data_IF_309867465025
#
_entry.id   IF_309867465025
#
_cell.length_a   1.000
_cell.length_b   1.000
_cell.length_c   1.000
_cell.angle_alpha   90.00
_cell.angle_beta   90.00
_cell.angle_gamma   90.00
#
_symmetry.space_group_name_H-M   'P 1'
#
loop_
_entity.id
_entity.type
_entity.pdbx_description
1 polymer ?
#
# COMPACT_ATOMS: atom_id res chain seq x y z
N UNK A 1 -2.71 -14.34 1.35
CA UNK A 1 -1.53 -14.71 0.58
C UNK A 1 -1.36 -13.67 -0.30
N UNK A 2 -0.64 -14.01 -1.46
CA UNK A 2 -0.53 -13.70 -2.38
C UNK A 2 -0.28 -14.73 -3.67
N UNK A 3 -0.80 -14.49 -5.29
CA UNK A 3 -0.98 -15.50 -5.86
C UNK A 3 -0.59 -14.83 -7.28
N UNK A 4 0.48 -15.62 -7.70
CA UNK A 4 1.23 -14.88 -9.45
C UNK A 4 -0.47 -15.27 -10.24
N UNK A 5 0.07 -13.72 -10.90
CA UNK A 5 -1.08 -13.92 -12.22
C UNK A 5 0.01 -13.91 -13.50
N UNK A 6 -0.58 -14.28 -14.39
CA UNK A 6 0.08 -14.39 -15.90
C UNK A 6 0.56 -13.04 -16.57
N UNK A 7 0.13 -11.93 -15.85
CA UNK A 7 0.38 -11.04 -16.25
C UNK A 7 2.04 -10.37 -15.60
N UNK A 8 2.35 -11.33 -14.59
CA UNK A 8 3.45 -11.44 -13.61
C UNK A 8 3.38 -10.48 -12.89
N UNK A 9 2.33 -10.50 -12.42
CA UNK A 9 1.67 -9.72 -11.10
C UNK A 9 1.73 -10.57 -9.83
N UNK A 10 2.17 -10.19 -8.63
CA UNK A 10 1.30 -10.84 -7.67
C UNK A 10 0.16 -10.06 -7.03
N UNK A 11 -0.84 -10.59 -6.92
CA UNK A 11 -2.88 -10.58 -6.62
C UNK A 11 -2.42 -11.35 -5.45
N UNK A 12 -2.71 -9.92 -4.42
CA UNK A 12 -3.44 -10.09 -3.20
C UNK A 12 -4.91 -10.94 -3.04
N UNK A 13 -4.79 -11.96 -2.24
CA UNK A 13 -5.51 -13.06 -2.19
C UNK A 13 -5.84 -12.88 -0.34
N UNK A 14 -7.27 -12.71 -0.08
CA UNK A 14 -8.10 -12.64 1.43
C UNK A 14 -8.80 -13.72 1.49
N UNK A 15 -8.64 -14.77 2.00
CA UNK A 15 -9.70 -15.71 2.01
C UNK A 15 -9.76 -16.30 0.66
N UNK A 16 -10.82 -16.78 0.23
CA UNK A 16 -11.46 -16.97 -1.15
C UNK A 16 -11.55 -15.46 -2.19
N UNK A 17 -11.12 -14.29 -1.48
CA UNK A 17 -11.42 -13.09 -2.11
C UNK A 17 -9.97 -12.67 -3.05
N UNK A 18 -9.99 -12.62 -4.16
CA UNK A 18 -9.23 -11.63 -5.07
C UNK A 18 -9.29 -10.25 -4.51
N UNK A 19 -8.54 -9.10 -3.94
CA UNK A 19 -8.64 -7.94 -3.67
C UNK A 19 -8.94 -7.00 -4.83
N UNK A 20 -8.12 -7.52 -5.77
CA UNK A 20 -8.20 -6.99 -7.39
C UNK A 20 -9.06 -7.03 -8.16
N UNK A 21 -10.20 -8.38 -8.24
CA UNK A 21 -11.35 -8.55 -8.67
C UNK A 21 -12.47 -8.22 -8.18
N UNK A 22 -12.53 -7.94 -6.73
CA UNK A 22 -13.96 -7.43 -6.22
C UNK A 22 -13.54 -6.00 -5.78
N UNK A 23 -13.88 -4.96 -6.71
CA UNK A 23 -14.43 -3.21 -6.50
C UNK A 23 -15.93 -3.46 -6.17
N UNK A 24 -15.91 -3.10 -4.83
CA UNK A 24 -17.52 -3.05 -4.20
C UNK A 24 -18.03 -2.00 -5.53
N UNK A 25 -17.65 -1.04 -6.00
CA UNK A 25 -18.16 0.56 -6.62
C UNK A 25 -18.36 0.09 -7.66
N UNK A 26 -17.25 -1.06 -8.45
CA UNK A 26 -17.97 -1.78 -9.68
C UNK A 26 -18.52 -2.50 -9.96
N UNK A 27 -19.50 -2.99 -10.74
CA UNK A 27 -20.62 -4.16 -10.62
C UNK A 27 -19.36 -4.95 -10.57
N UNK A 28 -19.35 -6.32 -9.44
CA UNK A 28 -18.61 -7.56 -9.99
C UNK A 28 -18.76 -7.79 -11.05
N UNK A 29 -17.60 -7.96 -12.16
CA UNK A 29 -17.33 -8.64 -12.98
C UNK A 29 -17.16 -9.99 -12.72
N UNK A 30 -18.02 -11.42 -12.42
CA UNK A 30 -18.05 -12.61 -12.47
C UNK A 30 -16.43 -12.57 -13.34
N UNK A 31 -15.33 -13.91 -12.45
CA UNK A 31 -14.38 -13.97 -13.34
C UNK A 31 -15.09 -14.97 -14.10
N UNK A 32 -15.10 -14.46 -15.70
CA UNK A 32 -15.69 -15.15 -16.94
C UNK A 32 -14.67 -16.29 -17.32
N UNK A 33 -14.80 -17.35 -16.67
CA UNK A 33 -13.74 -18.61 -16.30
C UNK A 33 -12.75 -18.39 -16.05
N UNK A 34 -12.36 -17.43 -14.78
CA UNK A 34 -11.04 -17.78 -14.30
C UNK A 34 -10.56 -16.18 -14.91
N UNK A 35 -10.94 -15.84 -15.74
CA UNK A 35 -10.28 -14.59 -16.14
C UNK A 35 -10.44 -13.13 -15.05
N UNK A 36 -9.80 -12.72 -15.19
CA UNK A 36 -9.76 -11.11 -14.01
C UNK A 36 -9.36 -10.28 -14.83
N UNK A 37 -10.37 -9.04 -15.21
CA UNK A 37 -9.97 -7.94 -15.30
C UNK A 37 -8.86 -6.44 -14.62
N UNK A 38 -8.18 -5.97 -15.07
CA UNK A 38 -7.57 -4.89 -14.72
C UNK A 38 -7.91 -3.91 -15.69
N UNK A 39 -7.76 -2.05 -14.73
CA UNK A 39 -7.84 -1.25 -15.97
C UNK A 39 -6.68 0.05 -14.54
N UNK A 40 -5.58 0.49 -15.43
CA UNK A 40 -4.87 1.52 -14.64
C UNK A 40 -4.40 2.61 -15.24
N UNK A 41 -4.91 3.66 -14.65
CA UNK A 41 -4.86 5.06 -15.42
C UNK A 41 -2.76 5.28 -15.44
N UNK A 42 -2.73 5.65 -16.33
CA UNK A 42 -1.08 5.90 -16.86
C UNK A 42 -0.98 7.27 -16.80
N UNK A 43 -0.54 8.28 -16.10
CA UNK A 43 -0.51 9.69 -16.35
C UNK A 43 1.39 9.68 -16.72
N UNK A 44 1.34 10.72 -17.90
CA UNK A 44 2.75 10.94 -18.34
C UNK A 44 2.76 12.47 -18.68
N UNK A 45 4.18 13.22 -18.74
CA UNK A 45 4.33 14.32 -19.20
C UNK A 45 5.99 13.71 -20.30
N UNK A 46 5.79 14.77 -21.26
CA UNK A 46 6.35 14.94 -22.59
C UNK A 46 6.85 16.32 -23.09
N UNK A 47 7.95 16.58 -23.47
CA UNK A 47 8.20 17.82 -24.29
C UNK A 47 8.41 17.34 -25.89
N UNK A 48 8.20 15.96 -26.18
CA UNK A 48 8.24 15.47 -27.09
C UNK A 48 9.36 14.47 -27.68
N UNK A 49 10.86 15.23 -26.90
CA UNK A 49 11.67 14.23 -26.47
C UNK A 49 11.54 13.37 -25.81
N UNK A 50 11.00 13.50 -24.41
CA UNK A 50 11.59 12.60 -23.40
C UNK A 50 10.00 12.31 -22.92
N UNK A 51 9.56 10.70 -22.05
CA UNK A 51 8.75 10.98 -21.18
C UNK A 51 8.69 10.90 -19.87
N UNK A 52 8.10 11.41 -18.87
CA UNK A 52 8.25 11.55 -17.50
C UNK A 52 7.30 11.37 -16.68
N UNK A 53 7.01 10.14 -15.84
CA UNK A 53 6.35 10.10 -14.97
C UNK A 53 6.24 11.14 -13.52
N UNK A 54 6.91 11.53 -13.40
CA UNK A 54 6.46 12.79 -12.35
C UNK A 54 6.85 13.88 -13.16
N UNK A 55 5.82 14.52 -12.74
CA UNK A 55 5.74 16.50 -13.04
C UNK A 55 6.79 16.92 -13.28
N UNK A 56 7.54 17.78 -14.01
CA UNK A 56 8.92 18.48 -13.91
C UNK A 56 8.52 19.77 -12.74
N UNK A 57 9.72 19.50 -12.38
CA UNK A 57 9.69 21.11 -10.97
C UNK A 57 9.49 22.22 -11.20
N UNK A 58 8.49 22.82 -12.12
CA UNK A 58 8.40 23.96 -12.40
C UNK A 58 6.97 24.47 -11.83
N UNK A 59 6.86 25.63 -12.14
CA UNK A 59 5.56 26.34 -11.42
C UNK A 59 4.48 25.77 -12.54
N UNK A 60 3.44 25.69 -11.74
CA UNK A 60 2.07 25.31 -12.65
C UNK A 60 1.68 26.31 -14.04
N UNK A 61 1.93 27.60 -13.89
CA UNK A 61 1.82 28.29 -14.87
C UNK A 61 3.54 28.21 -16.09
N UNK A 62 4.03 26.94 -15.31
CA UNK A 62 5.24 26.49 -16.82
C UNK A 62 5.25 25.34 -16.73
N UNK A 63 3.88 24.64 -16.82
CA UNK A 63 3.85 23.27 -17.09
C UNK A 63 3.72 23.11 -18.96
N UNK A 64 4.28 22.46 -19.34
CA UNK A 64 4.49 22.31 -20.48
C UNK A 64 2.76 21.73 -21.19
N UNK A 65 2.14 22.30 -21.47
CA UNK A 65 0.73 21.69 -21.99
C UNK A 65 0.25 20.17 -21.96
N UNK A 66 1.17 19.73 -21.78
CA UNK A 66 1.56 18.25 -22.73
C UNK A 66 1.17 17.16 -21.38
N UNK A 67 0.52 17.09 -20.15
CA UNK A 67 0.12 15.77 -19.15
C UNK A 67 -0.68 15.30 -20.81
N UNK A 68 -0.35 13.72 -20.79
CA UNK A 68 -1.10 12.59 -21.55
C UNK A 68 -1.23 12.00 -20.47
N UNK A 69 -2.51 11.60 -20.07
CA UNK A 69 -3.03 10.43 -19.78
C UNK A 69 -3.59 8.90 -20.36
N UNK A 70 -3.28 7.71 -20.23
CA UNK A 70 -3.96 6.49 -20.94
C UNK A 70 -4.48 5.74 -19.89
N UNK A 71 -5.57 5.20 -20.26
CA UNK A 71 -6.27 4.05 -19.95
C UNK A 71 -5.95 3.22 -20.31
N UNK A 72 -5.05 2.26 -19.63
CA UNK A 72 -4.70 0.65 -19.91
C UNK A 72 -5.13 -0.54 -18.75
N UNK A 73 -5.76 -1.06 -20.48
CA UNK A 73 -7.01 -2.69 -19.69
C UNK A 73 -6.10 -3.58 -20.11
N UNK A 74 -6.15 -4.84 -18.93
CA UNK A 74 -5.58 -6.15 -19.58
C UNK A 74 -6.56 -6.85 -18.51
N UNK A 75 -5.98 -8.12 -18.96
CA UNK A 75 -7.25 -9.37 -18.71
C UNK A 75 -5.37 -10.51 -18.08
N UNK A 76 -5.88 -11.01 -17.12
CA UNK A 76 -5.23 -11.85 -16.24
C UNK A 76 -5.66 -13.40 -16.05
N UNK A 77 -5.29 -14.57 -15.69
CA UNK A 77 -5.23 -15.64 -15.26
C UNK A 77 -4.42 -15.95 -14.07
N UNK A 78 -5.04 -16.70 -12.94
CA UNK A 78 -4.34 -16.84 -11.78
C UNK A 78 -3.27 -18.18 -11.73
N UNK A 79 -2.12 -18.19 -11.81
CA UNK A 79 -1.24 -19.46 -11.59
C UNK A 79 -1.31 -20.17 -10.46
N UNK A 80 -1.06 -21.09 -10.46
CA UNK A 80 -0.45 -22.23 -8.77
C UNK A 80 0.17 -21.68 -8.59
N UNK A 81 1.10 -20.85 -8.76
CA UNK A 81 2.08 -20.27 -7.86
C UNK A 81 1.79 -19.23 -6.92
N UNK A 82 1.98 -19.25 -5.55
CA UNK A 82 1.73 -18.89 -4.34
C UNK A 82 2.92 -18.52 -3.74
N UNK A 83 3.05 -17.43 -3.38
CA UNK A 83 4.34 -16.98 -2.39
C UNK A 83 3.96 -18.44 -0.99
N UNK A 84 5.36 -18.51 -0.40
CA UNK A 84 5.77 -19.87 0.38
C UNK A 84 4.81 -19.12 1.72
N UNK A 85 3.91 -20.37 2.10
CA UNK A 85 3.00 -20.42 3.16
C UNK A 85 3.44 -20.28 4.61
N UNK A 86 5.10 -20.75 4.47
CA UNK A 86 5.71 -20.88 5.86
C UNK A 86 6.19 -18.82 5.95
N UNK A 87 6.13 -18.20 5.56
CA UNK A 87 6.49 -17.10 5.55
C UNK A 87 5.62 -16.13 6.79
N UNK A 88 5.72 -15.84 7.29
CA UNK A 88 4.34 -14.76 8.25
C UNK A 88 4.53 -13.45 7.93
N UNK A 89 3.90 -12.86 7.20
CA UNK A 89 2.53 -13.33 6.34
C UNK A 89 3.41 -13.35 4.83
N UNK A 90 2.76 -14.41 3.54
CA UNK A 90 4.04 -14.41 2.76
C UNK A 90 3.55 -13.52 1.85
N UNK A 91 2.59 -12.28 2.05
CA UNK A 91 1.96 -11.31 0.66
C UNK A 91 2.82 -9.56 1.74
N UNK A 92 3.66 -9.90 2.66
CA UNK A 92 3.93 -8.91 3.35
C UNK A 92 5.97 -8.85 2.47
N UNK A 93 6.48 -10.31 2.14
CA UNK A 93 7.76 -9.94 1.23
C UNK A 93 6.86 -10.44 0.01
N UNK A 94 6.27 -9.80 -0.33
CA UNK A 94 6.05 -9.34 -2.18
C UNK A 94 6.60 -8.02 -2.18
N UNK A 95 7.76 -7.39 -3.33
CA UNK A 95 8.20 -6.62 -3.32
C UNK A 95 7.05 -5.20 -3.99
N UNK A 96 6.94 -3.79 -3.44
CA UNK A 96 5.93 -3.04 -3.82
C UNK A 96 5.60 -3.04 -5.45
N UNK A 97 6.95 -3.26 -6.41
CA UNK A 97 7.27 -3.30 -8.20
C UNK A 97 6.71 -4.56 -8.19
N UNK A 98 6.34 -5.58 -7.70
CA UNK A 98 5.90 -6.90 -7.85
C UNK A 98 4.44 -6.97 -7.75
N UNK A 99 3.73 -6.19 -6.95
CA UNK A 99 2.07 -5.97 -6.97
C UNK A 99 1.56 -5.93 -8.00
N UNK A 100 0.28 -6.57 -8.03
CA UNK A 100 -0.95 -6.08 -8.56
C UNK A 100 -0.62 -4.16 -8.24
N UNK A 101 -1.31 -3.38 -9.41
CA UNK A 101 -0.65 -2.32 -9.40
C UNK A 101 -2.92 -1.65 -9.09
N UNK A 102 -3.53 -2.27 -9.09
CA UNK A 102 -4.84 -1.99 -9.12
C UNK A 102 -4.91 -0.98 -7.87
N UNK A 103 -6.00 -0.28 -7.85
CA UNK A 103 -6.49 1.20 -6.71
C UNK A 103 -6.38 0.14 -5.58
N UNK A 104 -7.49 -0.86 -5.44
CA UNK A 104 -7.74 -1.72 -4.21
C UNK A 104 -6.49 -2.25 -3.55
N UNK A 105 -6.19 -2.96 -4.76
CA UNK A 105 -4.87 -4.02 -4.25
C UNK A 105 -3.65 -2.38 -3.30
N UNK A 106 -3.38 -1.67 -4.56
CA UNK A 106 -2.80 -0.90 -3.92
C UNK A 106 -3.16 -0.65 -2.24
N UNK A 107 -3.96 -0.19 -1.33
CA UNK A 107 -4.64 -0.17 -0.58
C UNK A 107 -4.70 -1.41 0.66
N UNK A 108 -4.40 -2.58 0.33
CA UNK A 108 -4.94 -2.97 1.03
C UNK A 108 -3.68 -4.33 1.02
N UNK A 109 -2.90 -4.14 0.30
CA UNK A 109 -1.00 -5.25 0.85
C UNK A 109 -0.95 -4.53 1.68
N UNK A 110 -0.41 -5.74 2.72
CA UNK A 110 0.33 -5.54 4.39
C UNK A 110 1.90 -4.39 3.77
N UNK A 111 2.58 -4.05 4.50
CA UNK A 111 3.88 -3.68 4.76
C UNK A 111 4.79 -4.19 3.59
N UNK A 112 6.08 -3.85 2.82
CA UNK A 112 6.74 -4.94 2.39
C UNK A 112 7.90 -4.99 3.73
N UNK A 113 7.79 -6.07 4.48
CA UNK A 113 9.10 -6.27 5.39
C UNK A 113 10.55 -6.86 4.60
N UNK A 114 10.83 -5.62 4.11
CA UNK A 114 12.33 -5.55 3.65
C UNK A 114 13.32 -5.80 4.60
N UNK A 115 13.79 -6.64 5.22
CA UNK A 115 15.51 -6.54 6.10
C UNK A 115 16.44 -6.06 5.91
N UNK A 116 16.89 -6.16 4.71
CA UNK A 116 17.89 -5.19 3.89
C UNK A 116 17.86 -3.92 4.53
N UNK A 117 16.13 -3.15 4.80
CA UNK A 117 16.63 -1.65 4.90
C UNK A 117 16.29 -1.37 5.77
N UNK A 118 16.98 -0.10 6.55
CA UNK A 118 16.23 0.22 8.18
C UNK A 118 14.82 0.39 8.10
N UNK A 119 14.15 0.78 7.32
CA UNK A 119 12.56 1.10 7.47
C UNK A 119 11.98 -0.13 7.31
N UNK A 120 12.46 -1.65 6.34
CA UNK A 120 11.85 -2.76 6.66
C UNK A 120 12.22 -3.36 8.02
N UNK A 121 13.43 -2.91 8.60
CA UNK A 121 13.70 -3.85 9.99
C UNK A 121 12.92 -2.77 11.12
N UNK A 122 13.09 -1.74 11.05
CA UNK A 122 11.60 -0.93 11.74
C UNK A 122 10.11 -1.78 11.83
N UNK A 123 9.86 -1.90 10.58
CA UNK A 123 8.28 -2.69 9.98
C UNK A 123 8.22 -3.98 10.76
N UNK A 124 9.51 -5.06 10.88
CA UNK A 124 9.84 -5.99 11.26
C UNK A 124 9.58 -6.26 12.93
N UNK A 125 10.36 -5.06 13.44
CA UNK A 125 9.83 -5.06 14.81
C UNK A 125 8.62 -4.65 15.35
N UNK A 126 8.22 -3.50 14.67
CA UNK A 126 6.70 -3.23 15.09
C UNK A 126 5.53 -4.35 14.95
N UNK A 127 5.98 -4.62 14.09
CA UNK A 127 4.88 -6.17 13.90
C UNK A 127 4.87 -7.41 14.80
N UNK A 128 6.36 -7.66 15.22
CA UNK A 128 6.47 -8.68 16.15
C UNK A 128 6.18 -8.44 17.54
N UNK A 129 6.73 -6.97 17.77
CA UNK A 129 6.11 -6.41 18.92
C UNK A 129 4.64 -6.09 19.27
N UNK A 130 4.00 -5.95 18.34
CA UNK A 130 2.30 -5.42 18.33
C UNK A 130 1.58 -6.07 17.66
N UNK A 131 1.65 -6.31 16.39
CA UNK A 131 0.71 -7.07 15.40
C UNK A 131 1.17 -6.10 14.42
N UNK A 132 0.27 -6.87 13.02
CA UNK A 132 0.27 -6.52 11.99
C UNK A 132 -0.70 -6.01 11.36
N UNK A 133 -1.73 -5.16 12.54
CA UNK A 133 -2.94 -3.98 12.35
C UNK A 133 -2.43 -3.02 12.78
N UNK A 134 -3.05 -1.92 12.49
CA UNK A 134 -2.79 -0.49 12.53
C UNK A 134 -2.81 -0.17 14.10
N UNK A 135 -1.69 0.28 14.67
CA UNK A 135 -1.62 0.50 15.94
C UNK A 135 -2.76 1.44 16.47
N UNK A 136 -2.81 2.64 15.59
CA UNK A 136 -4.20 3.40 16.06
C UNK A 136 -5.40 2.72 16.26
N UNK A 137 -6.11 2.40 15.16
CA UNK A 137 -7.56 1.55 14.92
C UNK A 137 -7.90 0.54 15.10
N UNK A 138 -6.67 -0.31 15.05
CA UNK A 138 -6.69 -1.92 15.32
C UNK A 138 -7.84 -2.40 14.06
N UNK A 139 -8.37 -2.19 13.27
CA UNK A 139 -9.06 -2.46 12.37
C UNK A 139 -8.40 -2.52 11.02
N UNK A 140 -7.43 -1.65 10.37
CA UNK A 140 -6.57 -1.84 8.92
C UNK A 140 -5.54 -2.45 9.20
N UNK A 141 -5.09 -3.00 8.17
CA UNK A 141 -3.66 -3.72 7.77
C UNK A 141 -2.52 -2.78 7.94
N UNK A 142 -1.05 -3.11 8.52
CA UNK A 142 -0.21 -1.81 8.67
C UNK A 142 -0.01 -1.66 7.18
N UNK A 143 0.53 -0.44 7.02
CA UNK A 143 0.98 -0.05 5.84
C UNK A 143 2.50 0.97 5.82
N UNK A 144 2.10 1.39 7.16
CA UNK A 144 3.05 2.71 6.78
C UNK A 144 3.50 3.48 8.25
N UNK A 145 5.15 3.43 8.29
CA UNK A 145 5.81 3.44 9.32
C UNK A 145 5.11 4.98 9.81
N UNK A 146 4.95 5.45 10.99
CA UNK A 146 3.86 6.50 11.42
C UNK A 146 5.74 7.21 12.67
N UNK A 147 5.68 8.38 12.98
CA UNK A 147 6.22 9.11 13.47
C UNK A 147 6.05 10.30 13.70
N UNK A 148 6.37 11.37 14.80
CA UNK A 148 6.67 12.30 15.41
C UNK A 148 6.95 12.89 14.53
N UNK A 149 6.21 14.21 13.99
CA UNK A 149 7.02 15.09 12.88
C UNK A 149 7.86 16.00 13.76
N UNK A 150 7.85 16.12 15.09
CA UNK A 150 8.54 17.11 16.04
C UNK A 150 10.05 16.87 15.92
N UNK A 151 10.03 15.76 16.80
CA UNK A 151 11.21 14.67 16.77
C UNK A 151 12.07 13.74 16.10
N UNK A 152 11.10 13.48 15.15
CA UNK A 152 11.31 12.30 14.06
C UNK A 152 11.01 11.03 14.79
N UNK A 153 10.81 10.66 16.01
CA UNK A 153 11.01 9.30 16.60
C UNK A 153 9.45 8.44 16.50
N UNK A 154 9.54 7.34 15.78
CA UNK A 154 9.25 6.43 15.31
C UNK A 154 7.83 5.74 16.76
N UNK A 155 6.33 5.64 16.23
CA UNK A 155 5.08 5.80 17.29
C UNK A 155 4.67 4.40 17.12
N UNK A 156 4.72 4.04 15.67
CA UNK A 156 4.20 2.66 15.38
C UNK A 156 4.19 2.72 13.75
N UNK A 157 3.25 1.89 13.65
CA UNK A 157 3.04 1.24 12.20
C UNK A 157 1.32 1.07 11.96
N UNK A 158 1.31 1.70 11.03
CA UNK A 158 -0.65 2.23 10.77
C UNK A 158 -1.23 2.13 9.02
N UNK A 159 -2.71 1.79 9.51
CA UNK A 159 -3.10 1.83 7.91
C UNK A 159 -2.85 3.30 7.12
N UNK A 160 -3.03 3.19 6.21
CA UNK A 160 -3.09 4.09 5.30
C UNK A 160 -4.20 5.67 5.63
N UNK A 161 -5.25 4.73 6.10
CA UNK A 161 -6.20 6.15 6.14
C UNK A 161 -6.11 6.18 7.94
N UNK A 162 -5.57 5.65 8.70
CA UNK A 162 -4.98 6.52 9.69
C UNK A 162 -3.68 7.50 9.87
N UNK A 163 -2.42 6.82 9.07
CA UNK A 163 -1.49 7.78 8.93
C UNK A 163 -1.64 8.89 8.25
N UNK A 164 -2.72 9.01 7.16
CA UNK A 164 -2.94 10.17 6.18
C UNK A 164 -3.92 11.60 7.14
N UNK A 165 -4.09 10.89 8.19
CA UNK A 165 -5.15 11.76 8.60
C UNK A 165 -4.80 11.93 10.64
N UNK A 166 -4.33 11.23 10.79
CA UNK A 166 -3.71 10.97 12.47
C UNK A 166 -3.30 12.40 13.15
N UNK A 167 -2.70 13.17 13.03
CA UNK A 167 -1.90 14.32 13.22
C UNK A 167 -3.30 15.12 13.25
N UNK A 168 -4.36 15.23 12.56
CA UNK A 168 -5.68 16.09 12.05
C UNK A 168 -6.47 15.26 13.13
N UNK A 169 -6.31 15.11 14.17
CA UNK A 169 -7.27 14.49 15.11
C UNK A 169 -8.05 15.87 15.84
N UNK A 170 -8.99 16.18 16.26
CA UNK A 170 -9.24 17.55 17.08
C UNK A 170 -9.42 16.48 18.41
N UNK A 171 -9.58 15.52 18.83
CA UNK A 171 -9.84 14.70 20.06
C UNK A 171 -8.49 14.78 20.90
N UNK A 172 -9.07 15.22 22.04
CA UNK A 172 -7.17 14.91 23.16
C UNK A 172 -7.44 13.59 24.18
N UNK A 173 -8.40 12.72 24.19
CA UNK A 173 -8.42 11.38 24.48
C UNK A 173 -9.55 10.64 24.34
N UNK A 174 -10.04 9.39 24.43
CA UNK A 174 -10.81 8.60 24.25
C UNK A 174 -11.28 8.62 22.99
N UNK A 175 -10.30 8.98 21.86
CA UNK A 175 -10.53 8.39 20.88
C UNK A 175 -9.15 7.23 20.44
N UNK A 176 -9.38 6.39 19.56
CA UNK A 176 -8.07 5.37 19.56
C UNK A 176 -7.05 6.40 18.66
N UNK A 177 -7.24 7.36 17.96
CA UNK A 177 -6.09 8.30 17.58
C UNK A 177 -5.91 9.21 18.36
N UNK A 178 -6.56 9.82 19.85
CA UNK A 178 -6.16 10.59 20.31
C UNK A 178 -5.06 9.65 21.25
N UNK A 179 -6.35 8.71 21.84
CA UNK A 179 -4.88 7.76 22.75
C UNK A 179 -3.59 7.13 22.17
N UNK A 180 -3.64 6.47 20.59
CA UNK A 180 -2.12 6.44 19.95
C UNK A 180 -1.12 7.87 20.09
N UNK A 181 -1.96 8.66 20.18
CA UNK A 181 -0.93 9.95 19.88
C UNK A 181 -0.44 10.37 21.18
N UNK A 182 -0.93 10.17 22.20
CA UNK A 182 -0.98 10.63 23.30
C UNK A 182 0.15 9.25 24.53
N UNK A 183 0.01 8.18 23.49
CA UNK A 183 0.37 6.61 24.16
C UNK A 183 1.94 6.59 23.63
N UNK A 184 2.85 7.38 24.03
CA UNK A 184 4.50 7.17 23.77
C UNK A 184 5.50 6.21 24.14
N UNK A 185 4.62 5.15 25.27
CA UNK A 185 5.43 4.47 26.08
C UNK A 185 6.58 3.76 25.27
N UNK A 186 6.78 3.37 23.92
CA UNK A 186 7.11 2.44 22.59
C UNK A 186 7.78 3.52 22.07
N UNK A 187 8.69 4.68 21.96
CA UNK A 187 8.96 5.27 20.81
C UNK A 187 10.51 4.63 21.10
N UNK A 188 10.47 4.00 19.33
CA UNK A 188 11.96 3.53 18.98
C UNK A 188 12.94 4.55 17.80
N UNK A 189 13.92 4.67 17.97
CA UNK A 189 14.87 5.60 17.57
C UNK A 189 14.86 4.96 15.92
N UNK A 190 15.08 6.06 14.90
CA UNK A 190 14.91 5.59 13.72
C UNK A 190 16.80 5.35 13.20
N UNK A 191 17.22 3.91 13.91
CA UNK A 191 18.53 3.87 13.65
C UNK A 191 18.92 3.25 12.16
#
# INVERSE_FOLDING_TARGET
MAVLGDDGRWHLRVDETLVCGENPRRRPRPAEQGRFGHEQWCYWWTDGAAYRVQAPLVSSSELPAGSVWRTVRWTFTLTDTVTAPELVPPAELVPPAERCPSAEARTTWPAHHNPATPLGRIRIQLAERFGTACHACGRGLAAAVDHDHRNGLVRGVLCRNCNAKIDSCPHVSGCPWADYLVDQGNAIACQ
#
